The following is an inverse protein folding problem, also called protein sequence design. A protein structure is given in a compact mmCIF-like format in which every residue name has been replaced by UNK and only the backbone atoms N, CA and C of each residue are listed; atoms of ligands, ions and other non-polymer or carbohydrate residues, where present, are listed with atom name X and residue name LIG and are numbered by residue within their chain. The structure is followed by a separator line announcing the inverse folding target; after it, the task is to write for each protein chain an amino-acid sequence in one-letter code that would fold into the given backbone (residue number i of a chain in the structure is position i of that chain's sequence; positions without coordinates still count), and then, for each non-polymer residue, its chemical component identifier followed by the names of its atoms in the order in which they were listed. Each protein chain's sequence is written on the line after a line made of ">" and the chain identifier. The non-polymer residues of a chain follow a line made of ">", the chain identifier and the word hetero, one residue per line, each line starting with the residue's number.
data_IF_817608189523
#
_entry.id   IF_817608189523
#
_cell.length_a   1.000
_cell.length_b   1.000
_cell.length_c   1.000
_cell.angle_alpha   90.00
_cell.angle_beta   90.00
_cell.angle_gamma   90.00
#
_symmetry.space_group_name_H-M   'P 1'
#
loop_
_entity.id
_entity.type
_entity.pdbx_description
1 polymer ?
#
# COMPACT_ATOMS: atom_id res chain seq x y z
N UNK A 1 -4.22 -13.84 -9.67
CA UNK A 1 -3.31 -13.99 -10.85
C UNK A 1 -2.17 -13.94 -9.88
N UNK A 2 -0.87 -14.94 -10.54
CA UNK A 2 0.16 -14.61 -10.12
C UNK A 2 0.67 -13.90 -11.67
N UNK A 3 1.24 -12.54 -11.26
CA UNK A 3 2.62 -12.31 -11.89
C UNK A 3 3.83 -12.32 -11.82
N UNK A 4 4.77 -12.74 -12.44
CA UNK A 4 6.42 -13.24 -12.74
C UNK A 4 7.06 -11.93 -11.58
N UNK A 5 7.97 -12.23 -11.00
CA UNK A 5 8.22 -11.34 -9.55
C UNK A 5 9.46 -10.38 -10.17
N UNK A 6 9.98 -10.87 -11.75
CA UNK A 6 11.15 -9.68 -12.53
C UNK A 6 10.95 -10.07 -13.82
N UNK A 7 10.50 -9.47 -14.77
CA UNK A 7 10.27 -9.75 -16.17
C UNK A 7 12.17 -9.93 -16.57
N UNK A 8 12.48 -11.20 -17.21
CA UNK A 8 13.99 -11.28 -17.09
C UNK A 8 14.69 -10.39 -18.11
N UNK A 9 13.64 -9.85 -18.87
CA UNK A 9 14.46 -8.99 -19.81
C UNK A 9 14.29 -7.20 -19.71
N UNK A 10 13.88 -6.71 -18.53
CA UNK A 10 14.28 -5.57 -17.56
C UNK A 10 15.81 -5.36 -17.53
N UNK A 11 15.81 -4.14 -18.67
CA UNK A 11 17.33 -3.58 -18.65
C UNK A 11 17.06 -2.76 -16.94
N UNK A 12 18.58 -2.10 -16.98
CA UNK A 12 18.78 -1.47 -16.02
C UNK A 12 18.75 -0.15 -16.97
N UNK A 13 18.42 0.91 -15.56
CA UNK A 13 18.15 2.03 -16.08
C UNK A 13 19.28 2.73 -17.67
N UNK A 14 20.72 2.31 -16.96
CA UNK A 14 22.20 2.62 -17.82
C UNK A 14 21.82 2.00 -19.14
N UNK A 15 21.16 0.83 -19.34
CA UNK A 15 21.38 0.04 -20.01
C UNK A 15 20.07 0.59 -21.28
N UNK A 16 19.12 1.06 -20.63
CA UNK A 16 18.06 1.30 -21.80
C UNK A 16 18.55 2.00 -22.95
N UNK A 17 18.40 1.73 -24.26
CA UNK A 17 18.50 2.16 -25.45
C UNK A 17 17.56 2.73 -26.58
N UNK A 18 16.38 2.89 -25.27
CA UNK A 18 15.23 3.43 -25.98
C UNK A 18 14.03 3.99 -25.07
N UNK A 19 13.04 4.47 -25.35
CA UNK A 19 11.78 4.85 -24.50
C UNK A 19 10.93 3.74 -24.12
N UNK A 20 11.14 2.92 -25.33
CA UNK A 20 10.11 1.35 -25.19
C UNK A 20 10.94 0.43 -23.49
N UNK A 21 12.32 0.34 -23.72
CA UNK A 21 12.89 -0.08 -22.71
C UNK A 21 12.60 0.34 -21.36
N UNK A 22 12.40 1.89 -21.51
CA UNK A 22 12.13 2.76 -20.25
C UNK A 22 10.98 2.27 -19.69
N UNK A 23 9.86 2.79 -20.85
CA UNK A 23 8.68 2.38 -20.06
C UNK A 23 7.97 0.80 -19.80
N UNK A 24 9.08 -0.47 -20.17
CA UNK A 24 8.77 -1.47 -19.58
C UNK A 24 9.40 -1.63 -18.55
N UNK A 25 10.22 -0.88 -18.16
CA UNK A 25 11.10 -0.89 -16.50
C UNK A 25 10.00 -0.10 -15.80
N UNK A 26 9.46 1.01 -16.15
CA UNK A 26 8.80 1.87 -15.15
C UNK A 26 7.43 0.71 -15.07
N UNK A 27 6.83 0.51 -16.14
CA UNK A 27 5.02 -0.66 -16.01
C UNK A 27 5.36 -2.01 -15.38
N UNK A 28 7.02 -2.38 -15.17
CA UNK A 28 7.23 -3.30 -14.35
C UNK A 28 7.15 -2.92 -12.96
N UNK A 29 7.69 -1.99 -12.61
CA UNK A 29 8.21 -1.29 -11.21
C UNK A 29 6.41 -1.02 -10.96
N UNK A 30 5.96 -0.45 -11.70
CA UNK A 30 4.75 0.01 -11.01
C UNK A 30 3.48 -1.68 -10.57
N UNK A 31 4.00 -2.57 -11.53
CA UNK A 31 2.93 -3.63 -10.92
C UNK A 31 3.28 -4.18 -10.07
N UNK A 32 5.11 -4.27 -9.58
CA UNK A 32 5.51 -4.58 -8.27
C UNK A 32 4.89 -3.70 -6.82
N UNK A 33 4.63 -2.27 -6.92
CA UNK A 33 4.26 -1.22 -5.85
C UNK A 33 3.01 -2.59 -5.92
N UNK A 34 2.23 -2.50 -7.06
CA UNK A 34 0.99 -2.60 -6.52
C UNK A 34 0.46 -4.11 -5.88
N UNK A 35 1.35 -4.94 -6.39
CA UNK A 35 1.28 -6.14 -5.64
C UNK A 35 1.77 -6.42 -3.92
N UNK A 36 2.82 -5.20 -3.83
CA UNK A 36 3.18 -5.03 -2.29
C UNK A 36 1.61 -4.49 -2.03
N UNK A 37 1.20 -3.34 -2.36
CA UNK A 37 -0.18 -2.92 -1.68
C UNK A 37 -1.19 -3.78 -1.56
N UNK A 38 -1.12 -4.49 -2.23
CA UNK A 38 -2.06 -5.95 -2.21
C UNK A 38 -1.60 -6.78 -0.85
N UNK A 39 -0.57 -7.05 -1.01
CA UNK A 39 0.19 -8.19 0.72
C UNK A 39 0.06 -7.09 1.91
N UNK A 40 0.59 -5.87 1.48
CA UNK A 40 0.04 -4.71 2.48
C UNK A 40 -1.79 -4.82 3.28
N UNK A 41 -2.22 -4.55 2.01
CA UNK A 41 -3.70 -4.60 2.78
C UNK A 41 -3.84 -6.50 3.50
N UNK A 42 -3.70 -7.06 2.74
CA UNK A 42 -3.42 -8.86 3.64
C UNK A 42 -2.88 -8.71 5.12
N UNK A 43 -1.72 -8.14 5.41
CA UNK A 43 -1.51 -7.85 6.47
C UNK A 43 -2.80 -7.13 7.52
N UNK A 44 -2.70 -5.62 6.83
CA UNK A 44 -4.05 -4.77 7.59
C UNK A 44 -5.38 -5.86 8.06
N UNK A 45 -6.24 -6.57 6.92
CA UNK A 45 -6.97 -7.29 7.33
C UNK A 45 -7.12 -8.57 8.30
N UNK A 46 -5.21 -9.37 8.07
CA UNK A 46 -5.29 -9.81 9.17
C UNK A 46 -5.12 -9.24 10.84
N UNK A 47 -4.73 -8.11 10.65
CA UNK A 47 -4.77 -7.15 12.00
C UNK A 47 -5.59 -7.04 12.64
N UNK A 48 -7.15 -7.44 11.53
CA UNK A 48 -8.79 -7.13 12.60
C UNK A 48 -9.00 -8.13 13.33
N UNK A 49 -8.16 -9.06 13.03
CA UNK A 49 -8.63 -10.27 13.91
C UNK A 49 -8.50 -10.07 15.57
N UNK A 50 -7.34 -9.29 15.82
CA UNK A 50 -6.72 -8.87 16.99
C UNK A 50 -7.44 -7.52 17.54
N UNK A 51 -8.07 -6.50 16.81
CA UNK A 51 -9.28 -5.89 17.11
C UNK A 51 -10.12 -5.91 17.72
N UNK A 52 -10.72 -5.46 19.41
CA UNK A 52 -11.52 -5.99 19.72
C UNK A 52 -12.81 -4.99 19.54
N UNK A 53 -12.61 -3.98 19.74
CA UNK A 53 -13.83 -2.82 18.69
C UNK A 53 -13.49 -2.41 17.70
N UNK A 54 -13.98 -1.74 16.57
CA UNK A 54 -14.48 -0.76 15.59
C UNK A 54 -13.17 0.44 16.05
N UNK A 55 -13.29 0.89 16.98
CA UNK A 55 -12.86 2.01 17.96
C UNK A 55 -11.17 1.89 17.77
N UNK A 56 -10.99 0.71 18.25
CA UNK A 56 -9.06 0.40 18.30
C UNK A 56 -8.40 -0.01 17.21
N UNK A 57 -9.35 -0.04 15.65
CA UNK A 57 -8.92 0.09 14.32
C UNK A 57 -8.35 1.09 13.88
N UNK A 58 -8.38 2.47 14.22
CA UNK A 58 -7.78 3.81 13.84
C UNK A 58 -6.54 3.74 14.31
N UNK A 59 -6.08 3.26 15.30
CA UNK A 59 -4.98 3.42 16.16
C UNK A 59 -4.23 4.39 16.00
N UNK A 60 -4.01 6.04 15.96
CA UNK A 60 -3.78 7.54 16.02
C UNK A 60 -2.45 7.38 16.45
N UNK A 61 -2.02 6.71 16.89
CA UNK A 61 -0.42 6.64 17.95
C UNK A 61 0.25 6.10 16.75
N UNK A 62 -0.10 4.94 16.38
CA UNK A 62 0.57 4.21 15.06
C UNK A 62 0.57 4.47 13.73
N UNK A 63 -0.32 5.20 13.57
CA UNK A 63 -0.41 6.50 12.64
C UNK A 63 0.69 7.28 12.71
N UNK A 64 1.04 7.95 13.65
CA UNK A 64 0.97 9.56 14.18
C UNK A 64 2.89 8.55 14.22
N UNK A 65 3.47 7.62 14.51
CA UNK A 65 4.26 6.83 14.45
C UNK A 65 5.11 6.82 13.05
N UNK A 66 4.45 5.92 12.29
CA UNK A 66 4.68 5.68 10.73
C UNK A 66 4.89 6.81 9.93
N UNK A 67 4.48 7.69 9.79
CA UNK A 67 4.50 9.15 8.96
C UNK A 67 6.09 9.59 8.91
N UNK A 68 6.76 9.63 10.41
CA UNK A 68 8.06 10.40 10.67
C UNK A 68 9.09 9.40 10.14
N UNK A 69 8.49 7.98 10.14
CA UNK A 69 9.58 7.22 10.02
C UNK A 69 9.10 6.46 7.87
N UNK A 70 8.43 6.88 7.84
CA UNK A 70 7.74 7.16 5.84
C UNK A 70 9.27 8.37 5.51
N UNK A 71 9.33 9.54 6.36
CA UNK A 71 9.85 10.50 5.64
C UNK A 71 11.28 10.44 5.81
N UNK A 72 11.83 9.46 6.62
CA UNK A 72 13.35 9.26 6.76
C UNK A 72 13.45 7.95 5.73
N UNK A 73 12.60 7.50 5.25
CA UNK A 73 12.65 6.56 4.69
C UNK A 73 12.97 7.17 2.78
N UNK A 74 12.30 7.90 2.69
CA UNK A 74 12.41 9.05 1.74
C UNK A 74 13.32 9.54 1.46
N UNK A 75 13.89 10.32 2.54
CA UNK A 75 15.27 11.03 2.64
C UNK A 75 16.33 9.72 2.34
N UNK A 76 16.51 8.69 2.83
CA UNK A 76 17.48 7.69 2.19
C UNK A 76 17.16 7.14 0.66
N UNK A 77 16.51 6.91 0.27
CA UNK A 77 16.02 7.03 -0.77
C UNK A 77 15.74 7.83 -2.12
N UNK A 78 16.69 9.13 -1.60
CA UNK A 78 16.86 10.29 -2.19
C UNK A 78 15.18 10.91 -2.93
N UNK A 79 14.23 10.50 -2.40
CA UNK A 79 13.04 11.09 -2.73
C UNK A 79 12.62 11.86 -1.66
N UNK A 80 11.83 12.99 -2.16
CA UNK A 80 11.14 14.15 -1.75
C UNK A 80 10.03 13.65 -0.87
N UNK A 81 10.52 14.10 0.74
CA UNK A 81 9.84 13.90 1.64
C UNK A 81 8.30 14.37 1.75
N UNK A 82 8.47 15.61 1.21
CA UNK A 82 6.50 16.31 0.60
C UNK A 82 6.24 15.64 -0.41
N UNK A 83 6.57 14.91 -1.49
CA UNK A 83 5.61 13.61 -2.29
C UNK A 83 5.69 12.56 -1.30
N UNK A 84 6.20 11.67 -0.37
CA UNK A 84 6.19 10.77 0.13
C UNK A 84 5.43 10.21 1.00
N UNK A 85 5.67 11.11 2.10
CA UNK A 85 4.67 11.31 3.15
C UNK A 85 3.32 11.67 2.93
N UNK A 86 3.00 12.53 2.10
CA UNK A 86 1.01 12.47 1.44
C UNK A 86 0.64 11.05 0.76
N UNK A 87 1.42 10.36 0.44
CA UNK A 87 1.42 9.54 -0.39
C UNK A 87 0.88 8.44 0.05
N UNK A 88 2.01 7.78 1.18
CA UNK A 88 1.60 6.99 2.85
C UNK A 88 0.82 7.57 3.67
N UNK A 89 0.07 8.39 3.86
CA UNK A 89 -1.03 8.90 4.40
C UNK A 89 -2.20 8.67 3.88
N UNK A 90 -2.54 8.52 2.45
CA UNK A 90 -3.34 8.00 1.36
C UNK A 90 -3.21 6.61 1.14
N UNK A 91 -2.23 6.16 1.37
CA UNK A 91 -2.52 4.08 1.57
C UNK A 91 -3.12 4.01 3.01
N UNK A 92 -2.64 4.84 3.63
CA UNK A 92 -2.47 4.22 5.44
C UNK A 92 -3.86 4.45 5.87
N UNK A 93 -4.84 5.58 5.56
CA UNK A 93 -6.50 5.69 4.99
C UNK A 93 -7.50 5.23 4.75
N UNK A 94 -7.20 5.05 3.55
CA UNK A 94 -7.86 3.77 2.49
C UNK A 94 -7.66 2.25 2.87
N UNK A 95 -6.21 2.21 3.44
CA UNK A 95 -6.20 0.40 4.03
C UNK A 95 -7.15 0.11 5.47
N UNK A 96 -7.01 1.57 6.63
CA UNK A 96 -7.56 1.81 7.85
C UNK A 96 -9.47 1.56 7.45
N UNK A 97 -9.63 2.28 6.77
CA UNK A 97 -11.17 1.95 5.99
C UNK A 97 -11.89 0.22 5.38
N UNK A 98 -10.48 -0.12 4.97
CA UNK A 98 -10.65 -1.03 4.32
C UNK A 98 -10.97 -2.29 5.55
N UNK A 99 -9.59 -2.15 6.40
CA UNK A 99 -10.15 -2.64 7.67
C UNK A 99 -11.60 -2.64 8.62
N UNK A 100 -11.50 -1.41 8.76
CA UNK A 100 -13.06 -1.41 9.06
C UNK A 100 -14.15 -2.30 8.69
N UNK A 101 -14.33 -2.14 7.06
CA UNK A 101 -15.33 -3.00 6.57
C UNK A 101 -15.07 -4.59 6.39
N UNK A 102 -13.93 -4.99 6.17
CA UNK A 102 -13.26 -6.33 7.02
C UNK A 102 -13.77 -7.18 8.24
N UNK A 103 -13.46 -5.89 9.28
CA UNK A 103 -13.59 -6.07 10.35
C UNK A 103 -15.68 -6.21 10.63
N UNK A 104 -16.36 -5.26 10.25
CA UNK A 104 -17.42 -5.61 10.17
C UNK A 104 -18.32 -6.35 9.61
N UNK A 105 -17.75 -6.87 8.38
CA UNK A 105 -18.11 -8.60 7.67
C UNK A 105 -17.90 -9.65 8.83
N UNK A 106 -16.82 -9.42 9.65
CA UNK A 106 -16.12 -11.10 10.59
C UNK A 106 -17.13 -10.67 11.42
N UNK A 107 -17.53 -9.24 12.21
CA UNK A 107 -18.42 -9.32 12.94
C UNK A 107 -20.12 -9.44 12.92
N UNK A 108 -20.36 -9.94 11.50
CA UNK A 108 -22.27 -9.83 11.11
C UNK A 108 -22.85 -8.37 10.78
N UNK A 109 -21.84 -7.59 11.00
CA UNK A 109 -22.29 -5.71 11.01
C UNK A 109 -22.35 -5.22 9.73
N UNK A 110 -22.58 -6.14 8.53
CA UNK A 110 -22.82 -5.71 7.36
C UNK A 110 -23.78 -4.86 7.42
N UNK A 111 -24.28 -3.93 7.30
CA UNK A 111 -25.84 -3.13 6.72
C UNK A 111 -25.35 -3.38 5.49
N UNK A 112 -26.79 -3.97 4.88
CA UNK A 112 -26.18 -4.29 3.15
C UNK A 112 -26.27 -2.25 2.68
N UNK A 113 -25.32 -2.00 2.11
CA UNK A 113 -25.57 -0.56 1.40
C UNK A 113 -25.58 -1.78 -0.38
N UNK A 114 -27.01 -1.45 -0.25
CA UNK A 114 -27.40 -1.97 -1.60
C UNK A 114 -27.20 -0.66 -2.39
N UNK A 115 -26.28 -0.83 -3.17
CA UNK A 115 -26.63 0.59 -4.68
C UNK A 115 -27.13 1.96 -4.34
N UNK A 116 -26.13 2.72 -4.94
CA UNK A 116 -26.56 3.88 -5.47
C UNK A 116 -24.70 4.28 -6.32
#
# INVERSE_FOLDING_TARGET
>A
MNFPLVDPDMKTPEQCSGLDDVRCGIDAMDQQIIQALGRRLAYVKAAAQFKPTEDSIAAPERVAAMLPQRRQWAEQASLDPMFVVPLFAQIIHWNIAQQVRHWRRQHGLDQGAQDE
#
